data_IF_755157134443
#
_entry.id   IF_755157134443
#
_cell.length_a   1.000
_cell.length_b   1.000
_cell.length_c   1.000
_cell.angle_alpha   90.00
_cell.angle_beta   90.00
_cell.angle_gamma   90.00
#
_symmetry.space_group_name_H-M   'P 1'
#
loop_
_entity.id
_entity.type
_entity.pdbx_description
1 polymer ?
#
# COMPACT_ATOMS: atom_id res chain seq x y z
N UNK A 1 27.62 -2.16 20.45
CA UNK A 1 28.51 -2.32 21.97
C UNK A 1 30.15 -1.28 21.49
N UNK A 2 30.18 -0.25 21.69
CA UNK A 2 31.80 0.36 21.68
C UNK A 2 31.64 1.67 22.80
N UNK A 3 32.58 1.07 24.19
CA UNK A 3 32.75 2.75 24.71
C UNK A 3 33.88 3.78 24.10
N UNK A 4 33.44 4.90 24.31
CA UNK A 4 34.20 5.51 24.20
C UNK A 4 34.11 6.05 24.98
N UNK A 5 35.77 5.73 25.60
CA UNK A 5 36.74 6.30 26.82
C UNK A 5 37.57 7.73 26.42
N UNK A 6 36.59 8.74 26.76
CA UNK A 6 37.51 9.88 26.82
C UNK A 6 38.49 9.91 28.08
N UNK A 7 39.64 9.98 27.90
CA UNK A 7 41.28 10.27 28.97
C UNK A 7 41.46 11.59 28.19
N UNK A 8 41.49 12.42 29.17
CA UNK A 8 41.78 13.66 29.03
C UNK A 8 43.18 13.75 29.84
N UNK A 9 44.23 13.90 29.47
CA UNK A 9 45.56 14.76 30.37
C UNK A 9 45.71 15.49 30.31
N UNK A 10 45.45 16.34 31.39
CA UNK A 10 46.01 17.41 31.61
C UNK A 10 47.51 17.38 32.51
N UNK A 11 48.92 17.64 31.89
CA UNK A 11 50.00 17.68 32.77
C UNK A 11 50.65 19.24 32.78
N UNK A 12 50.48 19.89 33.52
CA UNK A 12 51.08 21.26 33.88
C UNK A 12 52.14 21.12 34.53
N UNK A 13 53.32 21.68 33.58
CA UNK A 13 54.73 21.32 34.10
C UNK A 13 54.98 22.83 33.95
N UNK A 14 55.02 23.69 35.36
CA UNK A 14 55.32 24.78 35.18
C UNK A 14 57.12 25.02 35.88
N UNK A 15 57.71 25.42 34.76
CA UNK A 15 59.34 25.56 35.21
C UNK A 15 60.29 26.15 34.22
N UNK A 16 60.72 27.08 34.05
CA UNK A 16 61.57 28.01 33.13
C UNK A 16 61.48 27.83 31.68
N UNK A 17 60.61 29.11 31.17
CA UNK A 17 60.93 29.95 30.74
C UNK A 17 60.54 29.82 28.73
N UNK A 18 60.46 28.41 28.54
CA UNK A 18 59.98 27.49 27.01
C UNK A 18 58.40 27.75 27.16
N UNK A 19 57.74 28.37 26.43
CA UNK A 19 56.33 28.09 26.11
C UNK A 19 56.44 27.26 24.56
N UNK A 20 56.40 25.80 24.87
CA UNK A 20 56.49 24.88 23.50
C UNK A 20 54.72 24.84 23.42
N UNK A 21 54.33 25.38 22.36
CA UNK A 21 52.56 24.98 22.35
C UNK A 21 53.18 23.97 21.56
N UNK A 22 52.69 23.11 22.31
CA UNK A 22 52.32 21.37 21.58
C UNK A 22 50.62 21.58 20.81
N UNK A 23 50.72 21.95 19.30
CA UNK A 23 49.58 21.75 18.99
C UNK A 23 49.45 20.44 18.84
N UNK A 24 49.18 19.70 19.71
CA UNK A 24 48.09 18.50 19.55
C UNK A 24 47.16 18.05 18.22
N UNK A 25 47.46 17.68 17.18
CA UNK A 25 46.67 17.79 15.93
C UNK A 25 45.68 16.43 16.42
N UNK A 26 44.98 16.87 17.11
CA UNK A 26 43.86 15.45 17.14
C UNK A 26 43.00 15.49 16.14
N UNK A 27 43.50 14.09 15.33
CA UNK A 27 42.66 13.85 14.32
C UNK A 27 41.23 14.10 14.29
N UNK A 28 40.36 15.36 13.74
CA UNK A 28 39.25 15.23 14.20
C UNK A 28 38.90 14.15 13.12
N UNK A 29 38.38 13.62 14.31
CA UNK A 29 37.25 12.63 13.79
C UNK A 29 36.02 13.10 13.75
N UNK A 30 35.49 13.95 12.72
CA UNK A 30 34.21 14.41 12.66
C UNK A 30 33.93 13.07 11.85
N UNK A 31 33.07 12.29 13.76
CA UNK A 31 31.80 11.85 13.11
C UNK A 31 31.15 12.75 11.95
N UNK A 32 31.06 12.04 10.77
CA UNK A 32 30.05 12.31 10.17
C UNK A 32 28.89 12.07 10.91
N UNK A 33 28.41 12.82 11.53
CA UNK A 33 27.13 12.61 12.20
C UNK A 33 26.42 12.54 11.03
N UNK A 34 25.95 11.03 11.32
CA UNK A 34 25.02 10.79 10.00
C UNK A 34 23.78 11.63 9.96
N UNK A 35 24.18 12.50 8.87
CA UNK A 35 23.25 13.18 8.09
C UNK A 35 22.49 12.01 7.29
N UNK A 36 22.01 11.29 8.36
CA UNK A 36 20.45 10.71 7.89
C UNK A 36 20.14 12.22 7.68
N UNK A 37 20.20 12.38 6.17
CA UNK A 37 19.67 13.54 5.58
C UNK A 37 17.79 13.02 5.82
N UNK A 38 17.44 13.89 6.95
CA UNK A 38 15.76 13.28 7.29
C UNK A 38 15.24 12.78 6.32
N UNK A 39 14.45 11.66 6.13
CA UNK A 39 14.42 11.52 5.12
C UNK A 39 13.36 12.21 4.47
N UNK A 40 13.69 12.58 3.63
CA UNK A 40 12.56 13.84 2.88
C UNK A 40 11.15 13.13 2.64
N UNK A 41 10.47 12.30 3.01
CA UNK A 41 9.46 12.24 2.29
C UNK A 41 9.30 13.17 1.32
N UNK A 42 9.74 13.68 0.46
CA UNK A 42 9.51 14.32 -0.84
C UNK A 42 7.79 13.61 -1.04
N UNK A 43 6.94 13.73 -0.25
CA UNK A 43 5.95 14.47 -0.79
C UNK A 43 5.95 15.26 -1.64
N UNK A 44 7.10 14.72 -2.74
CA UNK A 44 6.26 15.96 -3.55
C UNK A 44 4.98 15.22 -3.93
N UNK A 45 3.97 16.26 -3.07
CA UNK A 45 3.20 16.83 -3.29
C UNK A 45 2.91 17.63 -4.81
N UNK A 46 3.19 16.65 -6.04
CA UNK A 46 2.75 16.95 -7.41
C UNK A 46 1.57 17.83 -7.01
N UNK A 47 1.97 19.26 -7.83
CA UNK A 47 0.41 20.04 -7.32
C UNK A 47 -0.78 19.86 -7.28
N UNK A 48 -1.97 19.68 -6.54
CA UNK A 48 -2.90 18.49 -6.67
C UNK A 48 -3.07 18.70 -8.00
N UNK A 49 -3.13 17.95 -8.87
CA UNK A 49 -4.24 17.86 -10.25
C UNK A 49 -5.19 17.62 -9.11
N UNK A 50 -6.26 18.97 -9.70
CA UNK A 50 -7.54 18.85 -9.49
C UNK A 50 -8.45 17.64 -9.27
N UNK A 51 -8.39 16.59 -8.27
CA UNK A 51 -8.66 15.80 -8.27
C UNK A 51 -10.06 15.49 -8.73
N UNK A 52 -10.44 15.11 -10.29
CA UNK A 52 -11.63 14.49 -10.31
C UNK A 52 -12.71 14.36 -9.58
N UNK A 53 -13.55 14.98 -8.45
CA UNK A 53 -13.82 14.56 -7.60
C UNK A 53 -14.82 13.43 -7.55
N UNK A 54 -14.64 12.52 -9.13
CA UNK A 54 -15.52 11.22 -9.69
C UNK A 54 -14.18 10.20 -9.51
N UNK A 55 -13.23 10.09 -8.94
CA UNK A 55 -12.20 8.84 -8.98
C UNK A 55 -11.93 7.83 -7.63
N UNK A 56 -12.39 6.66 -7.71
CA UNK A 56 -12.60 5.79 -6.70
C UNK A 56 -11.09 5.15 -6.00
N UNK A 57 -10.82 5.58 -5.15
CA UNK A 57 -9.14 4.67 -4.74
C UNK A 57 -9.62 3.07 -4.52
N UNK A 58 -8.52 2.44 -4.88
CA UNK A 58 -8.56 0.88 -5.21
C UNK A 58 -7.29 0.71 -4.40
N UNK A 59 -7.41 -0.46 -3.41
CA UNK A 59 -6.82 -1.16 -2.57
C UNK A 59 -6.89 -2.62 -3.24
N UNK A 60 -5.43 -3.01 -3.69
CA UNK A 60 -5.41 -4.11 -4.59
C UNK A 60 -4.46 -5.13 -3.23
N UNK A 61 -4.86 -6.28 -2.56
CA UNK A 61 -4.50 -7.29 -2.25
C UNK A 61 -4.21 -8.54 -3.11
N UNK A 62 -2.90 -9.36 -2.92
CA UNK A 62 -2.40 -10.33 -3.42
C UNK A 62 -1.75 -11.79 -2.86
N UNK A 63 -2.21 -12.94 -2.56
CA UNK A 63 -1.73 -13.84 -1.89
C UNK A 63 -2.00 -15.06 -2.78
N UNK A 64 -0.88 -16.29 -2.43
CA UNK A 64 -0.78 -17.63 -3.00
C UNK A 64 -1.66 -18.60 -2.43
N UNK A 65 -2.32 -19.34 -2.74
CA UNK A 65 -3.36 -20.70 -1.91
C UNK A 65 -2.23 -21.87 -2.59
N UNK A 66 -1.18 -21.85 -3.09
CA UNK A 66 -0.80 -22.60 -4.09
C UNK A 66 -0.05 -23.49 -3.23
N UNK A 67 -0.27 -24.72 -2.59
CA UNK A 67 0.43 -25.82 -1.99
C UNK A 67 0.64 -25.12 -0.64
N UNK A 68 -0.31 -24.57 0.00
CA UNK A 68 -0.49 -24.37 1.71
C UNK A 68 -0.67 -26.12 2.31
N UNK A 69 0.69 -26.99 2.11
CA UNK A 69 0.30 -28.02 3.17
C UNK A 69 1.59 -28.65 2.93
N UNK A 70 2.45 -28.73 2.24
CA UNK A 70 3.99 -29.20 2.44
C UNK A 70 5.06 -28.67 1.55
N UNK A 71 5.14 -27.21 1.23
CA UNK A 71 6.44 -26.94 0.26
C UNK A 71 7.58 -26.17 1.45
N UNK A 72 8.70 -26.44 1.03
CA UNK A 72 9.78 -25.51 1.75
C UNK A 72 9.71 -24.17 1.99
N UNK A 73 10.44 -23.81 2.82
CA UNK A 73 10.47 -22.18 3.01
C UNK A 73 10.69 -21.53 1.40
N UNK A 74 11.47 -22.51 1.01
CA UNK A 74 12.13 -21.19 -0.12
C UNK A 74 10.42 -21.27 -0.95
N UNK A 75 10.02 -22.63 -1.29
CA UNK A 75 8.88 -22.79 -1.75
C UNK A 75 7.81 -21.45 -2.10
N UNK A 76 7.80 -20.89 -0.80
CA UNK A 76 6.43 -20.29 0.37
C UNK A 76 7.08 -18.72 -0.28
N UNK A 77 8.26 -18.82 0.44
CA UNK A 77 8.67 -17.40 -0.42
C UNK A 77 9.00 -17.08 -1.51
N UNK A 78 8.90 -18.14 -2.98
CA UNK A 78 8.61 -17.82 -4.25
C UNK A 78 6.94 -17.58 -4.71
N UNK A 79 6.75 -18.39 -4.34
CA UNK A 79 4.58 -18.22 -4.15
C UNK A 79 4.56 -16.72 -3.43
N UNK A 80 4.71 -16.40 -2.43
CA UNK A 80 4.59 -14.74 -1.66
C UNK A 80 4.90 -13.79 -2.78
N UNK A 81 6.66 -14.09 -3.30
CA UNK A 81 6.80 -13.18 -4.58
C UNK A 81 5.96 -12.90 -5.69
N UNK A 82 5.38 -14.00 -6.52
CA UNK A 82 5.06 -14.30 -7.43
C UNK A 82 3.33 -13.75 -7.53
N UNK A 83 3.22 -13.86 -6.38
CA UNK A 83 1.49 -13.11 -5.73
C UNK A 83 1.89 -11.97 -5.81
N UNK A 84 2.75 -11.03 -5.09
CA UNK A 84 3.27 -9.46 -4.81
C UNK A 84 3.18 -9.53 -6.84
N UNK A 85 3.86 -10.36 -7.48
CA UNK A 85 4.18 -9.62 -8.54
C UNK A 85 2.95 -9.82 -9.49
N UNK A 86 1.96 -10.70 -9.41
CA UNK A 86 0.56 -10.31 -9.97
C UNK A 86 -0.51 -9.36 -9.47
N UNK A 87 -0.17 -8.79 -8.16
CA UNK A 87 -0.84 -8.07 -7.59
C UNK A 87 -0.49 -6.48 -7.99
N UNK A 88 1.25 -6.73 -8.56
CA UNK A 88 1.71 -5.65 -9.00
C UNK A 88 1.30 -5.01 -10.95
N UNK A 89 0.92 -6.41 -11.38
CA UNK A 89 0.40 -6.81 -13.10
C UNK A 89 -0.75 -5.87 -12.94
N UNK A 90 -1.94 -6.51 -11.86
CA UNK A 90 -3.23 -6.08 -11.80
C UNK A 90 -3.46 -4.86 -11.66
N UNK A 91 -2.24 -4.20 -10.59
CA UNK A 91 -1.96 -2.73 -10.26
C UNK A 91 -2.37 -1.56 -11.32
N UNK A 92 -0.99 -1.96 -12.23
CA UNK A 92 -0.93 -1.86 -13.91
C UNK A 92 -1.86 -1.39 -14.72
N UNK A 93 -2.45 -2.69 -14.40
CA UNK A 93 -3.64 -2.50 -15.59
C UNK A 93 -4.84 -1.30 -15.22
N UNK A 94 -4.89 -1.14 -13.78
CA UNK A 94 -5.81 -0.40 -13.22
C UNK A 94 -5.54 0.89 -13.42
N UNK A 95 -3.74 1.55 -13.16
CA UNK A 95 -3.61 2.77 -13.58
C UNK A 95 -3.56 2.94 -14.97
N UNK A 96 -3.54 1.83 -16.36
CA UNK A 96 -3.62 2.07 -17.39
C UNK A 96 -4.87 3.35 -17.77
N UNK A 97 -6.32 2.94 -16.98
CA UNK A 97 -7.29 4.10 -17.17
C UNK A 97 -6.86 4.99 -16.13
N UNK A 98 -7.69 5.71 -16.72
CA UNK A 98 -7.63 7.70 -15.69
C UNK A 98 -8.98 7.27 -15.08
N UNK A 99 -9.44 6.59 -14.96
CA UNK A 99 -10.79 6.71 -14.33
C UNK A 99 -10.62 6.13 -12.90
N UNK A 100 -9.74 6.22 -12.32
CA UNK A 100 -9.35 5.64 -10.98
C UNK A 100 -8.57 7.06 -10.02
N UNK A 101 -8.85 7.49 -8.59
CA UNK A 101 -8.03 7.85 -7.83
C UNK A 101 -6.32 6.94 -7.78
N UNK A 102 -6.70 6.50 -6.46
CA UNK A 102 -5.29 6.15 -6.15
C UNK A 102 -5.29 4.59 -6.75
N UNK A 103 -4.30 4.18 -6.86
CA UNK A 103 -4.51 2.66 -7.11
C UNK A 103 -3.05 2.31 -6.33
N UNK A 104 -3.45 1.27 -5.26
CA UNK A 104 -2.18 1.03 -4.45
C UNK A 104 -2.26 -1.10 -4.35
N UNK A 105 -1.24 -1.32 -3.93
CA UNK A 105 -1.09 -2.57 -3.22
C UNK A 105 -0.90 -2.73 -1.76
N UNK A 106 -1.18 -3.58 -1.15
CA UNK A 106 -1.11 -3.30 0.03
C UNK A 106 -0.96 -4.71 0.77
N UNK A 107 -0.22 -5.02 1.40
CA UNK A 107 -0.32 -6.06 2.56
C UNK A 107 -1.81 -6.11 3.53
N UNK A 108 -1.58 -7.82 3.51
CA UNK A 108 -3.60 -8.03 3.68
C UNK A 108 -3.82 -6.92 5.14
N UNK A 109 -4.75 -6.64 5.41
CA UNK A 109 -5.39 -5.77 6.43
C UNK A 109 -5.29 -4.61 6.53
N UNK A 110 -4.47 -3.85 6.19
CA UNK A 110 -3.73 -2.89 6.03
C UNK A 110 -4.59 -1.21 6.20
N UNK A 111 -5.59 -1.02 4.95
CA UNK A 111 -6.34 -0.32 4.63
C UNK A 111 -7.86 -0.25 3.99
N UNK A 112 -8.48 0.66 3.80
CA UNK A 112 -9.86 0.59 3.65
C UNK A 112 -10.19 2.00 2.47
N UNK A 113 -10.23 0.96 1.18
CA UNK A 113 -9.68 1.82 0.37
C UNK A 113 -11.56 1.84 -0.35
N UNK A 114 -11.65 2.42 -1.11
CA UNK A 114 -13.05 2.67 -1.31
C UNK A 114 -13.47 1.33 -2.70
N UNK A 115 -12.70 0.95 -2.77
CA UNK A 115 -12.60 -0.64 -3.54
C UNK A 115 -11.43 -1.36 -3.36
N UNK A 116 -12.04 -2.57 -2.66
CA UNK A 116 -10.88 -3.42 -2.45
C UNK A 116 -11.22 -4.62 -3.26
N UNK A 117 -10.20 -5.01 -4.07
CA UNK A 117 -9.84 -6.14 -5.24
C UNK A 117 -8.79 -7.59 -3.81
N UNK A 118 -9.33 -8.26 -3.81
CA UNK A 118 -8.07 -9.34 -3.03
C UNK A 118 -8.83 -10.45 -4.34
N UNK A 119 -7.01 -10.90 -4.62
CA UNK A 119 -6.44 -11.50 -5.52
C UNK A 119 -5.90 -12.82 -5.12
N UNK A 120 -6.25 -14.32 -4.94
CA UNK A 120 -5.43 -15.02 -4.60
C UNK A 120 -5.18 -16.23 -5.68
N UNK A 121 -4.01 -16.65 -5.66
CA UNK A 121 -3.51 -17.54 -6.47
C UNK A 121 -3.52 -18.38 -6.52
N UNK A 122 -4.37 -19.28 -7.09
CA UNK A 122 -4.49 -21.03 -7.07
C UNK A 122 -3.93 -21.64 -7.80
N UNK A 123 -3.14 -21.61 -8.82
CA UNK A 123 -2.56 -22.38 -10.20
C UNK A 123 -1.53 -21.30 -10.65
N UNK A 124 -0.06 -21.77 -10.59
CA UNK A 124 0.35 -20.78 -11.53
C UNK A 124 1.75 -21.59 -11.68
N UNK A 125 1.64 -22.11 -13.02
CA UNK A 125 2.58 -23.46 -13.73
C UNK A 125 3.93 -22.72 -14.89
N UNK A 126 3.39 -21.15 -15.18
CA UNK A 126 4.26 -20.66 -16.08
C UNK A 126 3.27 -21.01 -17.57
N UNK A 127 2.78 -22.39 -17.78
CA UNK A 127 1.65 -22.56 -18.96
C UNK A 127 0.18 -21.65 -18.20
N UNK A 128 -0.16 -21.83 -17.60
CA UNK A 128 -1.40 -21.67 -16.27
C UNK A 128 -1.24 -20.54 -15.82
N UNK A 129 -2.26 -19.77 -15.68
CA UNK A 129 -2.55 -19.05 -14.57
C UNK A 129 -4.08 -19.15 -14.47
N UNK A 130 -4.30 -19.50 -12.72
CA UNK A 130 -5.87 -19.82 -12.31
C UNK A 130 -5.71 -18.77 -11.50
N UNK A 131 -6.87 -17.73 -11.14
CA UNK A 131 -6.86 -16.57 -10.05
C UNK A 131 -8.07 -16.66 -9.41
N UNK A 132 -8.32 -16.46 -8.01
CA UNK A 132 -9.88 -16.34 -7.54
C UNK A 132 -9.81 -14.70 -7.27
N UNK A 133 -10.37 -14.14 -7.82
CA UNK A 133 -10.72 -12.41 -7.50
C UNK A 133 -11.81 -11.83 -7.13
N UNK A 134 -12.23 -11.30 -6.08
CA UNK A 134 -13.42 -10.48 -5.24
C UNK A 134 -12.50 -9.22 -5.29
N UNK A 135 -13.88 -8.63 -5.38
CA UNK A 135 -14.04 -7.48 -5.59
C UNK A 135 -14.97 -6.69 -4.70
N UNK A 136 -14.92 -5.76 -3.69
CA UNK A 136 -15.60 -5.17 -2.30
C UNK A 136 -15.58 -4.18 -2.47
N UNK A 137 -16.53 -3.07 -2.58
CA UNK A 137 -16.60 -1.84 -1.71
C UNK A 137 -16.62 -1.42 -0.85
N UNK A 138 -16.08 -0.34 -0.02
CA UNK A 138 -15.97 0.18 1.37
C UNK A 138 -17.16 0.21 2.09
N UNK A 139 -18.77 -0.02 1.73
CA UNK A 139 -19.53 -0.18 2.57
C UNK A 139 -20.16 -1.52 2.70
N UNK A 140 -19.09 -2.75 1.97
CA UNK A 140 -18.78 -4.25 2.18
C UNK A 140 -20.12 -5.01 1.21
N UNK A 141 -20.42 -4.53 0.59
CA UNK A 141 -20.95 -5.30 -0.47
C UNK A 141 -19.81 -5.68 -1.25
N UNK A 142 -20.01 -7.53 -1.77
CA UNK A 142 -19.43 -8.23 -2.44
C UNK A 142 -20.17 -7.73 -3.92
N UNK A 143 -18.76 -7.48 -4.57
CA UNK A 143 -19.13 -6.78 -6.29
C UNK A 143 -19.06 -8.17 -7.32
N UNK A 144 -18.28 -8.47 -6.80
CA UNK A 144 -17.49 -10.03 -7.57
C UNK A 144 -16.98 -11.30 -6.68
N UNK A 145 -17.40 -11.92 -7.16
CA UNK A 145 -15.89 -13.47 -6.36
C UNK A 145 -16.18 -14.27 -7.85
N UNK A 146 -15.08 -14.74 -8.36
CA UNK A 146 -14.88 -15.32 -9.45
C UNK A 146 -13.67 -15.42 -9.91
N UNK A 147 -13.26 -17.47 -10.22
CA UNK A 147 -12.18 -17.50 -10.62
C UNK A 147 -12.06 -17.43 -12.26
N UNK A 148 -10.91 -16.35 -12.90
CA UNK A 148 -10.52 -16.63 -13.78
C UNK A 148 -9.00 -17.71 -14.38
N UNK A 149 -8.95 -18.06 -15.30
CA UNK A 149 -7.78 -19.11 -15.95
C UNK A 149 -7.67 -18.65 -17.16
N UNK A 150 -6.23 -18.88 -17.28
CA UNK A 150 -6.02 -18.67 -18.80
C UNK A 150 -4.25 -19.28 -18.90
N UNK A 151 -4.41 -19.59 -20.11
CA UNK A 151 -3.19 -20.74 -20.25
C UNK A 151 -2.52 -20.19 -21.89
N UNK A 152 -1.30 -19.76 -21.12
CA UNK A 152 -0.03 -19.44 -22.42
C UNK A 152 0.47 -20.19 -23.11
N UNK A 153 0.67 -19.99 -24.50
CA UNK A 153 1.15 -20.76 -25.26
C UNK A 153 2.78 -20.27 -25.54
N UNK A 154 3.21 -21.11 -26.40
CA UNK A 154 4.96 -21.00 -26.63
C UNK A 154 4.86 -19.69 -27.26
N UNK A 155 3.92 -19.14 -28.37
CA UNK A 155 4.25 -17.71 -29.18
C UNK A 155 3.48 -16.61 -28.49
N UNK A 156 3.46 -16.32 -26.96
CA UNK A 156 3.33 -15.81 -25.75
C UNK A 156 4.47 -15.30 -25.22
N UNK A 157 5.23 -15.86 -25.38
CA UNK A 157 6.76 -16.13 -24.90
C UNK A 157 7.50 -15.78 -25.58
N UNK A 158 7.63 -15.45 -27.39
CA UNK A 158 7.72 -15.03 -28.39
C UNK A 158 7.88 -13.63 -28.47
N UNK A 159 9.13 -12.68 -27.87
CA UNK A 159 9.12 -11.27 -28.53
C UNK A 159 9.13 -10.63 -27.42
N UNK A 160 8.34 -9.09 -28.02
CA UNK A 160 8.06 -8.11 -26.85
C UNK A 160 7.20 -8.24 -26.43
N UNK A 161 6.25 -9.39 -26.50
CA UNK A 161 4.40 -8.64 -26.24
C UNK A 161 4.32 -8.67 -24.74
N UNK A 162 5.35 -8.31 -23.79
CA UNK A 162 4.71 -8.40 -22.36
C UNK A 162 4.53 -9.34 -21.70
N UNK A 163 3.55 -9.23 -20.91
CA UNK A 163 3.46 -10.35 -20.14
C UNK A 163 2.14 -10.89 -20.72
N UNK A 164 2.80 -13.01 -20.66
CA UNK A 164 1.72 -13.93 -21.22
C UNK A 164 0.10 -13.62 -20.69
N UNK A 165 0.06 -13.48 -20.00
CA UNK A 165 -1.44 -13.14 -18.80
C UNK A 165 -1.92 -12.16 -19.27
N UNK A 166 -1.39 -10.68 -19.91
CA UNK A 166 -2.09 -9.61 -19.80
C UNK A 166 -3.49 -9.53 -20.27
N UNK A 167 -4.02 -10.41 -21.35
CA UNK A 167 -5.38 -10.39 -21.34
C UNK A 167 -6.41 -10.96 -20.23
N UNK A 168 -5.71 -11.70 -19.18
CA UNK A 168 -6.35 -12.23 -17.75
C UNK A 168 -6.67 -10.72 -17.61
N UNK A 169 -5.78 -9.94 -17.05
CA UNK A 169 -5.75 -9.01 -16.29
C UNK A 169 -6.64 -7.92 -16.86
N UNK A 170 -6.86 -7.45 -18.14
CA UNK A 170 -7.58 -6.90 -19.19
C UNK A 170 -9.03 -7.32 -18.73
N UNK A 171 -9.36 -8.53 -18.59
CA UNK A 171 -10.71 -9.67 -18.51
C UNK A 171 -11.30 -8.89 -17.32
N UNK A 172 -10.13 -9.41 -16.20
CA UNK A 172 -10.55 -8.96 -14.90
C UNK A 172 -10.94 -7.56 -14.64
N UNK A 173 -10.33 -6.57 -14.57
CA UNK A 173 -10.25 -5.06 -15.15
C UNK A 173 -11.88 -4.84 -15.38
N UNK A 174 -12.43 -5.40 -16.85
CA UNK A 174 -13.65 -5.01 -17.18
C UNK A 174 -14.98 -5.39 -16.70
N UNK A 175 -14.90 -6.90 -16.27
CA UNK A 175 -15.48 -7.79 -15.44
C UNK A 175 -15.36 -6.74 -14.16
N UNK A 176 -14.52 -6.62 -13.22
CA UNK A 176 -14.46 -5.51 -12.16
C UNK A 176 -15.22 -4.11 -12.52
N UNK A 177 -15.04 -3.22 -13.65
CA UNK A 177 -16.06 -1.81 -13.51
C UNK A 177 -17.20 -2.48 -14.34
N UNK A 178 -17.43 -3.46 -14.84
CA UNK A 178 -18.52 -3.55 -15.16
C UNK A 178 -19.68 -3.50 -14.07
N UNK A 179 -19.29 -4.49 -12.70
CA UNK A 179 -19.87 -4.73 -11.45
C UNK A 179 -19.89 -3.72 -10.87
N UNK A 180 -18.71 -3.00 -10.74
CA UNK A 180 -18.77 -1.65 -9.90
C UNK A 180 -19.95 -0.61 -10.41
N UNK A 181 -19.99 -0.45 -11.68
CA UNK A 181 -20.91 0.32 -12.39
C UNK A 181 -22.72 0.49 -12.10
N UNK A 182 -22.62 -1.19 -12.28
CA UNK A 182 -24.32 -2.15 -12.08
C UNK A 182 -24.46 -1.43 -10.76
N UNK A 183 -23.74 -2.00 -10.00
CA UNK A 183 -24.01 -2.38 -8.03
C UNK A 183 -23.58 -1.87 -7.36
N UNK A 184 -22.89 -0.62 -7.36
CA UNK A 184 -22.82 0.27 -6.49
C UNK A 184 -23.01 1.54 -6.13
N UNK A 185 -23.60 2.27 -4.65
CA UNK A 185 -23.78 3.32 -4.46
C UNK A 185 -23.13 4.60 -5.16
N UNK A 186 -23.63 6.02 -4.90
CA UNK A 186 -22.70 7.08 -5.69
C UNK A 186 -21.83 6.84 -5.43
N UNK A 187 -20.44 7.66 -5.82
CA UNK A 187 -18.99 7.66 -5.32
C UNK A 187 -19.03 8.73 -4.18
N UNK A 188 -19.41 9.33 -4.06
CA UNK A 188 -19.58 10.47 -2.72
C UNK A 188 -20.06 9.93 -1.59
N UNK A 189 -20.75 8.42 -1.70
CA UNK A 189 -21.40 7.82 -0.46
C UNK A 189 -20.42 6.86 0.15
N UNK A 190 -19.66 6.04 -0.93
CA UNK A 190 -18.64 5.39 -0.68
C UNK A 190 -17.26 6.46 0.02
N UNK A 191 -16.89 7.41 -0.72
CA UNK A 191 -15.50 8.27 0.29
C UNK A 191 -16.03 8.44 1.20
N UNK A 192 -17.94 8.84 1.76
CA UNK A 192 -18.02 9.29 3.18
C UNK A 192 -18.05 7.84 4.24
N UNK A 193 -18.65 6.90 3.50
CA UNK A 193 -18.22 5.64 4.11
C UNK A 193 -16.75 5.08 4.38
N UNK A 194 -15.91 5.42 3.61
CA UNK A 194 -14.14 5.27 3.48
C UNK A 194 -13.39 6.03 4.82
N UNK A 195 -13.95 7.49 4.94
CA UNK A 195 -13.52 8.40 5.89
C UNK A 195 -14.30 8.20 7.25
N UNK A 196 -15.41 7.56 7.15
CA UNK A 196 -16.19 7.70 8.76
C UNK A 196 -15.55 6.23 9.32
N UNK A 197 -15.31 5.34 8.35
CA UNK A 197 -14.83 3.86 9.07
C UNK A 197 -13.01 3.97 9.22
N UNK A 198 -12.49 5.33 8.37
CA UNK A 198 -11.15 5.16 8.90
C UNK A 198 -10.89 6.15 10.20
N UNK A 199 -12.18 7.37 10.19
CA UNK A 199 -12.07 7.97 11.80
C UNK A 199 -12.42 6.84 12.49
N UNK A 200 -13.62 6.32 12.31
CA UNK A 200 -13.89 5.02 13.43
C UNK A 200 -12.40 4.55 13.91
N UNK A 201 -11.55 3.85 13.31
CA UNK A 201 -10.51 2.98 13.56
C UNK A 201 -9.57 3.59 14.24
N UNK A 202 -9.30 5.12 14.25
CA UNK A 202 -8.81 5.99 14.84
C UNK A 202 -9.39 6.70 15.96
N UNK A 203 -10.80 6.92 16.30
CA UNK A 203 -10.93 7.73 17.71
C UNK A 203 -13.02 6.66 17.85
N UNK A 204 -12.69 5.79 18.01
CA UNK A 204 -13.77 4.57 18.56
C UNK A 204 -15.06 5.66 18.84
N UNK A 205 -14.96 5.92 20.27
CA UNK A 205 -15.38 6.74 20.64
C UNK A 205 -16.20 7.85 20.29
N UNK A 206 -15.76 8.74 19.55
CA UNK A 206 -15.96 10.07 18.54
C UNK A 206 -17.04 9.62 17.34
N UNK A 207 -16.73 8.65 17.09
CA UNK A 207 -17.30 8.07 15.41
C UNK A 207 -18.13 6.71 15.40
N UNK A 208 -18.18 5.90 16.45
CA UNK A 208 -19.32 5.00 16.56
C UNK A 208 -20.73 5.50 15.94
N UNK A 209 -21.35 6.77 16.69
CA UNK A 209 -21.95 6.65 16.29
C UNK A 209 -22.56 7.78 14.73
N UNK A 210 -21.72 7.92 13.96
CA UNK A 210 -22.07 7.81 12.48
C UNK A 210 -22.02 7.05 11.53
N UNK A 211 -21.34 5.66 11.69
CA UNK A 211 -21.68 4.65 10.93
C UNK A 211 -22.23 3.36 11.66
N UNK A 212 -23.36 2.86 11.47
CA UNK A 212 -23.71 0.98 11.88
C UNK A 212 -23.38 0.29 10.98
N UNK A 213 -23.43 -0.85 11.20
CA UNK A 213 -23.39 -2.30 10.40
C UNK A 213 -24.16 -3.17 10.39
N UNK A 214 -24.89 -3.38 9.27
CA UNK A 214 -26.32 -4.12 8.89
C UNK A 214 -26.29 -5.32 7.83
N UNK A 215 -26.49 -6.53 8.59
CA UNK A 215 -26.13 -7.39 7.63
C UNK A 215 -24.55 -7.31 6.94
N UNK A 216 -23.56 -6.97 7.51
CA UNK A 216 -22.18 -7.08 7.14
C UNK A 216 -22.21 -5.67 6.15
N UNK A 217 -22.96 -5.50 6.14
CA UNK A 217 -22.71 -3.77 5.36
C UNK A 217 -22.61 -2.48 6.27
N UNK A 218 -22.05 -1.42 5.92
CA UNK A 218 -21.71 -0.29 6.59
C UNK A 218 -22.89 0.82 5.96
N UNK A 219 -23.46 1.29 6.82
CA UNK A 219 -24.71 2.29 6.69
C UNK A 219 -24.08 3.84 7.54
N UNK A 220 -24.35 4.45 6.55
CA UNK A 220 -23.67 6.10 7.07
C UNK A 220 -25.51 6.37 7.88
N UNK A 221 -25.46 6.72 9.52
CA UNK A 221 -26.26 6.76 10.12
C UNK A 221 -26.52 8.29 10.16
N UNK A 222 -25.53 9.14 10.19
CA UNK A 222 -25.89 10.68 10.34
C UNK A 222 -24.18 10.97 9.48
N UNK A 223 -24.31 12.12 8.76
CA UNK A 223 -23.07 12.64 8.93
C UNK A 223 -22.44 14.03 9.20
N UNK A 224 -21.26 13.84 9.67
CA UNK A 224 -20.49 14.90 10.31
C UNK A 224 -21.02 16.56 10.04
N UNK A 225 -21.29 17.32 11.11
CA UNK A 225 -21.19 18.92 10.54
C UNK A 225 -20.02 19.36 9.65
N UNK A 226 -20.56 19.80 8.91
CA UNK A 226 -18.95 21.07 8.42
C UNK A 226 -18.37 21.17 9.26
N UNK A 227 -18.83 21.75 10.73
CA UNK A 227 -18.59 22.43 11.59
C UNK A 227 -17.99 21.43 12.63
N UNK A 228 -17.93 20.30 12.44
CA UNK A 228 -17.59 19.29 13.82
C UNK A 228 -15.98 19.45 13.45
N UNK A 229 -15.42 19.73 14.45
CA UNK A 229 -13.98 20.04 15.02
C UNK A 229 -13.24 18.91 14.63
N UNK A 230 -13.66 17.60 14.90
CA UNK A 230 -13.49 15.78 14.52
C UNK A 230 -13.18 16.13 13.35
N UNK A 231 -14.61 16.18 12.27
CA UNK A 231 -14.60 15.80 10.90
C UNK A 231 -13.40 17.22 10.32
N UNK A 232 -13.32 18.21 10.73
CA UNK A 232 -12.15 19.21 10.06
C UNK A 232 -10.74 18.41 9.96
N UNK A 233 -10.80 17.56 10.64
CA UNK A 233 -9.15 17.30 11.08
C UNK A 233 -9.19 15.93 10.31
N UNK A 234 -9.50 15.46 9.75
CA UNK A 234 -10.11 14.46 9.08
C UNK A 234 -9.90 14.57 6.92
N UNK A 235 -10.20 16.27 7.21
CA UNK A 235 -9.83 16.25 5.49
C UNK A 235 -8.99 17.21 5.24
#
# INVERSE_FOLDING_TARGET
MHYSVVISWFTTYCSLGVFATVVALYPQWSFAENDIAPVRLVTTIDAPRPVSPARFDVGITSESDVGNGSGTAIEASFRATEAILIGARMRREFQRSDDWGVVRLFPEGSVIPQLALSITVLASDGQQLELRVAARHVAGKLLLDRRYRDNASDEDYLGDRGDPFDDLYATIYRDVVRELSAHSPSESYLRTVSMLRYARGLLPSAFSGYLEQVSGQWQVKRVPSDLDPMALRLK
#
